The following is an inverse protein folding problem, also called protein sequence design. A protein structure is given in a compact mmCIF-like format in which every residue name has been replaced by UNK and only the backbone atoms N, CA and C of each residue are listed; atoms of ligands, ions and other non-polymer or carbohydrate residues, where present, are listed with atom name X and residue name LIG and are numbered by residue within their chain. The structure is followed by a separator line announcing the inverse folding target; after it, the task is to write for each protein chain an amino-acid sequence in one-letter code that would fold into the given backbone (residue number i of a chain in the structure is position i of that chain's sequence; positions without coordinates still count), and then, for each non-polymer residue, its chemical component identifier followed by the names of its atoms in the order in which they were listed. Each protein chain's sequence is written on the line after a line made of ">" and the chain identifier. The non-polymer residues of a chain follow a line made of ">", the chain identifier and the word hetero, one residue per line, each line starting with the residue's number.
data_IF_392736884010
#
_entry.id   IF_392736884010
#
_cell.length_a   1.000
_cell.length_b   1.000
_cell.length_c   1.000
_cell.angle_alpha   90.00
_cell.angle_beta   90.00
_cell.angle_gamma   90.00
#
_symmetry.space_group_name_H-M   'P 1'
#
loop_
_entity.id
_entity.type
_entity.pdbx_description
1 polymer ?
#
# COMPACT_ATOMS: atom_id res chain seq x y z
N UNK A 1 -13.69 -20.94 -23.04
CA UNK A 1 -12.47 -19.61 -23.60
C UNK A 1 -11.28 -20.33 -22.74
N UNK A 2 -10.24 -19.94 -23.15
CA UNK A 2 -9.27 -20.70 -22.41
C UNK A 2 -8.67 -20.20 -21.91
N UNK A 3 -8.07 -20.38 -20.48
CA UNK A 3 -7.24 -19.50 -19.56
C UNK A 3 -6.08 -19.02 -20.08
N UNK A 4 -5.76 -18.65 -21.21
CA UNK A 4 -4.24 -18.41 -21.42
C UNK A 4 -4.37 -16.81 -22.18
N UNK A 5 -5.74 -15.83 -21.79
CA UNK A 5 -5.99 -14.42 -22.20
C UNK A 5 -6.56 -13.92 -21.09
N UNK A 6 -6.22 -14.15 -20.41
CA UNK A 6 -6.32 -13.34 -19.22
C UNK A 6 -5.20 -12.15 -18.71
N UNK A 7 -5.12 -11.14 -19.10
CA UNK A 7 -4.05 -9.86 -18.22
C UNK A 7 -3.83 -10.34 -17.20
N UNK A 8 -2.25 -10.50 -16.47
CA UNK A 8 -2.38 -10.59 -15.48
C UNK A 8 -2.93 -9.38 -14.29
N UNK A 9 -4.15 -9.98 -13.85
CA UNK A 9 -4.57 -9.21 -12.92
C UNK A 9 -3.79 -8.65 -11.89
N UNK A 10 -3.92 -7.44 -10.75
CA UNK A 10 -3.50 -6.63 -10.06
C UNK A 10 -3.45 -8.18 -8.30
N UNK A 11 -2.50 -8.46 -8.44
CA UNK A 11 -2.52 -9.52 -6.84
C UNK A 11 -2.87 -9.01 -5.65
N UNK A 12 -2.25 -8.01 -5.62
CA UNK A 12 -2.92 -6.89 -4.19
C UNK A 12 -4.43 -6.82 -4.40
N UNK A 13 -5.14 -6.61 -5.40
CA UNK A 13 -6.36 -6.45 -5.38
C UNK A 13 -6.85 -7.67 -5.59
N UNK A 14 -6.69 -8.82 -6.41
CA UNK A 14 -7.05 -10.05 -6.24
C UNK A 14 -7.08 -10.24 -4.94
N UNK A 15 -5.89 -10.47 -4.08
CA UNK A 15 -6.02 -10.63 -2.45
C UNK A 15 -6.66 -10.03 -1.73
N UNK A 16 -7.21 -8.81 -1.80
CA UNK A 16 -8.45 -8.01 -1.00
C UNK A 16 -9.30 -8.90 -1.57
N UNK A 17 -9.68 -8.81 -2.68
CA UNK A 17 -11.02 -9.52 -3.15
C UNK A 17 -10.91 -10.85 -2.56
N UNK A 18 -10.40 -11.83 -2.34
CA UNK A 18 -10.30 -13.08 -1.89
C UNK A 18 -10.37 -12.78 -0.54
N UNK A 19 -10.40 -12.29 0.48
CA UNK A 19 -10.22 -11.99 1.57
C UNK A 19 -11.98 -11.93 2.21
N UNK A 20 -12.66 -11.34 1.10
CA UNK A 20 -13.54 -11.24 1.12
C UNK A 20 -14.54 -12.68 1.96
N UNK A 21 -13.90 -13.79 1.17
CA UNK A 21 -14.81 -15.13 1.28
C UNK A 21 -13.92 -16.07 2.18
N UNK A 22 -12.52 -15.75 2.87
CA UNK A 22 -11.73 -16.39 2.92
C UNK A 22 -11.60 -15.99 4.74
N UNK A 23 -11.65 -14.72 4.75
CA UNK A 23 -11.40 -13.92 6.07
C UNK A 23 -12.69 -13.81 6.79
N UNK A 24 -13.10 -14.42 7.92
CA UNK A 24 -14.31 -14.51 8.81
C UNK A 24 -14.81 -13.38 9.69
N UNK A 25 -13.63 -12.65 9.86
CA UNK A 25 -13.07 -11.69 11.41
C UNK A 25 -13.83 -10.58 10.36
N UNK A 26 -13.93 -10.41 9.46
CA UNK A 26 -14.61 -8.89 8.44
C UNK A 26 -15.60 -8.44 8.87
N UNK A 27 -15.62 -7.07 9.43
CA UNK A 27 -16.75 -6.62 9.65
C UNK A 27 -17.77 -6.87 8.61
N UNK A 28 -18.78 -7.97 9.06
CA UNK A 28 -19.97 -7.86 8.16
C UNK A 28 -19.35 -8.54 6.26
N UNK A 29 -18.07 -9.12 6.54
CA UNK A 29 -17.66 -9.61 5.02
C UNK A 29 -16.95 -8.43 4.37
N UNK A 30 -16.96 -7.14 4.75
CA UNK A 30 -16.36 -6.61 4.09
C UNK A 30 -14.94 -6.45 3.85
N UNK A 31 -14.11 -6.02 2.94
CA UNK A 31 -12.68 -5.84 3.34
C UNK A 31 -12.73 -4.30 3.88
N UNK A 32 -12.11 -4.12 4.78
CA UNK A 32 -11.96 -2.99 5.63
C UNK A 32 -10.59 -2.08 5.97
N UNK A 33 -10.11 -1.20 5.10
CA UNK A 33 -8.97 -0.34 5.74
C UNK A 33 -8.64 0.09 7.07
N UNK A 34 -7.99 0.13 7.92
CA UNK A 34 -7.48 0.81 8.80
C UNK A 34 -6.32 1.72 8.69
N UNK A 35 -6.55 3.24 8.69
CA UNK A 35 -5.73 4.61 9.19
C UNK A 35 -5.48 4.36 10.49
N UNK A 36 -4.12 4.08 10.97
CA UNK A 36 -3.95 4.24 11.98
C UNK A 36 -3.55 6.00 12.41
N UNK A 37 -4.39 6.44 13.38
CA UNK A 37 -4.33 7.65 14.05
C UNK A 37 -3.18 8.58 14.15
N UNK A 38 -3.46 9.71 14.23
CA UNK A 38 -1.74 10.67 14.35
C UNK A 38 -1.56 10.70 15.97
N UNK A 39 -2.59 10.43 16.69
CA UNK A 39 -1.80 10.10 18.24
C UNK A 39 -1.61 9.08 18.36
N UNK A 40 -0.96 7.85 17.72
CA UNK A 40 0.04 6.72 17.64
C UNK A 40 1.15 7.11 17.25
N UNK A 41 2.43 7.74 17.73
CA UNK A 41 3.31 8.09 17.85
C UNK A 41 4.84 7.49 18.16
N UNK A 42 4.47 6.17 18.87
CA UNK A 42 4.97 4.99 18.84
C UNK A 42 4.78 3.59 18.47
N UNK A 43 6.23 2.39 18.45
CA UNK A 43 5.78 1.28 17.51
C UNK A 43 5.15 0.56 18.44
N UNK A 44 5.37 0.93 20.12
CA UNK A 44 4.52 -0.49 21.08
C UNK A 44 3.41 0.24 21.05
N UNK A 45 2.54 1.08 20.97
CA UNK A 45 1.16 1.20 20.52
C UNK A 45 0.79 0.95 19.15
N UNK A 46 1.13 0.98 18.32
CA UNK A 46 0.96 0.70 16.73
C UNK A 46 1.00 -1.18 17.00
N UNK A 47 2.08 -1.36 17.34
CA UNK A 47 2.08 -2.60 17.01
C UNK A 47 0.90 -3.93 18.24
N UNK A 48 0.63 -2.70 19.33
CA UNK A 48 -0.49 -3.27 20.46
C UNK A 48 -2.12 -3.12 19.49
N UNK A 49 -2.30 -2.26 18.39
CA UNK A 49 -3.60 -1.75 18.04
C UNK A 49 -3.51 -2.92 16.55
N UNK A 50 -2.21 -2.90 15.98
CA UNK A 50 -2.05 -3.98 14.58
C UNK A 50 -2.42 -5.49 15.25
N UNK A 51 -1.86 -5.71 16.30
CA UNK A 51 -2.61 -6.86 16.96
C UNK A 51 -3.83 -7.63 17.31
N UNK A 52 -4.53 -6.38 17.81
CA UNK A 52 -6.11 -6.26 18.18
C UNK A 52 -6.89 -6.24 16.73
N UNK A 53 -6.83 -5.40 15.72
CA UNK A 53 -7.16 -5.02 14.65
C UNK A 53 -6.65 -6.25 13.37
N UNK A 54 -5.82 -6.66 13.26
CA UNK A 54 -5.15 -7.61 12.27
C UNK A 54 -6.31 -8.57 11.51
N UNK A 55 -6.66 -9.85 13.16
CA UNK A 55 -8.18 -10.17 12.42
C UNK A 55 -9.57 -10.13 11.50
N UNK A 56 -9.29 -8.85 11.74
CA UNK A 56 -10.61 -8.17 11.28
C UNK A 56 -10.93 -6.89 9.99
N UNK A 57 -9.43 -6.84 9.70
CA UNK A 57 -9.14 -5.50 8.73
C UNK A 57 -8.40 -6.52 7.35
N UNK A 58 -8.64 -5.97 6.36
CA UNK A 58 -7.83 -6.17 4.78
C UNK A 58 -6.38 -5.37 4.84
N UNK A 59 -6.67 -4.35 5.32
CA UNK A 59 -5.86 -3.10 4.90
C UNK A 59 -4.86 -2.18 6.16
N UNK A 60 -4.03 -2.27 6.63
CA UNK A 60 -3.31 -1.71 7.75
C UNK A 60 -2.63 -0.26 6.83
N UNK A 61 -3.08 1.05 7.09
CA UNK A 61 -2.76 2.39 6.55
C UNK A 61 -1.72 2.96 7.86
N UNK A 62 -0.54 3.15 7.56
CA UNK A 62 0.53 3.34 8.60
C UNK A 62 1.35 4.20 8.35
N UNK A 63 1.39 5.25 9.50
CA UNK A 63 2.55 6.87 8.87
C UNK A 63 3.40 6.63 9.64
N UNK A 64 4.91 5.72 8.42
CA UNK A 64 5.72 5.76 9.13
C UNK A 64 6.76 6.93 10.04
N UNK A 65 6.46 7.98 9.52
CA UNK A 65 7.14 9.47 9.73
C UNK A 65 7.18 10.07 11.30
N UNK A 66 5.72 9.71 11.71
CA UNK A 66 5.57 10.53 12.94
C UNK A 66 5.54 9.49 13.97
N UNK A 67 6.01 8.22 13.50
CA UNK A 67 6.63 7.08 14.63
C UNK A 67 7.99 7.18 15.21
N UNK A 68 7.54 8.07 16.28
CA UNK A 68 9.16 8.56 17.13
C UNK A 68 10.67 7.18 17.43
N UNK A 69 9.70 6.15 17.13
CA UNK A 69 10.99 5.28 17.22
C UNK A 69 11.37 4.21 16.23
N UNK A 70 10.69 4.58 14.61
CA UNK A 70 10.27 3.52 13.83
C UNK A 70 11.46 3.23 13.33
N UNK A 71 11.61 1.99 12.75
CA UNK A 71 12.98 0.88 12.99
C UNK A 71 12.59 -0.35 11.79
N UNK A 72 13.42 -0.70 11.45
CA UNK A 72 13.65 -2.71 10.71
C UNK A 72 13.08 -3.15 11.54
N UNK A 73 13.13 -3.62 12.87
CA UNK A 73 12.23 -3.94 13.96
C UNK A 73 10.86 -3.98 14.04
N UNK A 74 10.19 -2.92 13.91
CA UNK A 74 8.59 -2.22 13.56
C UNK A 74 8.44 -2.77 12.28
N UNK A 75 8.88 -2.74 11.36
CA UNK A 75 8.88 -3.29 10.18
C UNK A 75 8.50 -4.83 9.83
N UNK A 76 9.70 -5.65 10.70
CA UNK A 76 9.20 -6.95 10.79
C UNK A 76 8.36 -7.57 11.79
N UNK A 77 7.95 -6.44 13.02
CA UNK A 77 6.58 -6.94 13.72
C UNK A 77 5.86 -6.67 13.17
N UNK A 78 5.61 -5.58 12.29
CA UNK A 78 4.14 -5.60 11.32
C UNK A 78 4.12 -6.83 10.07
N UNK A 79 5.47 -7.06 9.80
CA UNK A 79 5.08 -8.12 8.66
C UNK A 79 4.81 -9.54 9.06
N UNK A 80 5.27 -9.73 10.44
CA UNK A 80 4.58 -10.51 11.41
C UNK A 80 3.42 -10.45 11.50
N UNK A 81 2.68 -9.64 11.66
CA UNK A 81 1.30 -9.38 12.22
C UNK A 81 0.15 -9.66 10.70
N UNK A 82 1.20 -9.10 9.49
CA UNK A 82 0.54 -9.04 8.35
C UNK A 82 0.35 -10.67 7.74
N UNK A 83 1.24 -11.02 8.16
CA UNK A 83 1.63 -12.82 7.60
C UNK A 83 0.39 -13.49 8.36
N UNK A 84 0.62 -12.81 10.12
CA UNK A 84 -0.41 -13.90 10.82
C UNK A 84 -1.69 -13.81 10.41
N UNK A 85 -2.56 -12.64 10.19
CA UNK A 85 -3.80 -12.04 10.67
C UNK A 85 -4.54 -11.98 8.82
N UNK A 86 -3.24 -12.32 8.24
CA UNK A 86 -3.71 -11.67 6.48
C UNK A 86 -4.37 -11.01 6.24
N UNK A 87 -3.54 -9.75 6.16
CA UNK A 87 -3.53 -8.35 5.71
C UNK A 87 -2.70 -7.73 4.64
N UNK A 88 -2.87 -6.56 4.35
CA UNK A 88 -1.77 -5.82 3.60
C UNK A 88 -1.13 -4.42 4.12
N UNK A 89 -0.28 -4.17 4.57
CA UNK A 89 0.77 -3.20 4.53
C UNK A 89 0.29 -1.85 3.88
N UNK A 90 0.19 -0.57 4.01
CA UNK A 90 -0.10 0.53 3.25
C UNK A 90 0.81 1.59 3.61
N UNK A 91 2.01 2.33 3.35
CA UNK A 91 2.32 3.32 3.69
C UNK A 91 1.67 5.06 3.44
N UNK A 92 0.67 5.73 4.32
CA UNK A 92 -0.08 6.80 4.02
C UNK A 92 0.42 7.81 4.50
N UNK A 93 1.51 8.14 5.34
CA UNK A 93 1.87 9.78 5.34
C UNK A 93 2.54 10.15 4.55
N UNK A 94 3.08 9.77 3.47
CA UNK A 94 3.83 10.09 2.06
C UNK A 94 3.32 9.89 0.67
N UNK A 95 1.94 10.77 0.45
CA UNK A 95 2.12 11.35 -1.17
C UNK A 95 3.16 11.23 -2.04
N UNK A 96 3.75 10.46 -2.12
CA UNK A 96 4.98 10.50 -3.00
C UNK A 96 4.96 11.55 -4.04
N UNK A 97 4.06 11.80 -4.80
CA UNK A 97 4.21 12.93 -6.03
C UNK A 97 3.27 13.70 -5.15
N UNK A 98 3.78 15.00 -4.40
CA UNK A 98 3.04 16.18 -4.17
C UNK A 98 2.88 17.27 -5.37
N UNK A 99 3.52 16.95 -6.53
CA UNK A 99 3.43 18.04 -7.71
C UNK A 99 2.29 17.84 -8.46
N UNK A 100 0.84 18.13 -8.26
CA UNK A 100 -0.51 18.14 -8.46
C UNK A 100 -0.19 18.88 -9.84
N UNK A 101 -0.57 18.20 -10.86
CA UNK A 101 -0.65 18.58 -12.08
C UNK A 101 0.60 19.33 -12.63
N UNK A 102 1.96 19.03 -12.41
CA UNK A 102 3.17 19.24 -13.35
C UNK A 102 3.62 18.37 -13.69
N UNK A 103 3.60 17.09 -13.21
CA UNK A 103 4.44 16.17 -13.52
C UNK A 103 3.80 15.73 -15.19
N UNK A 104 2.76 16.03 -15.31
CA UNK A 104 1.76 15.65 -16.38
C UNK A 104 1.69 16.90 -17.81
N UNK A 105 2.32 17.73 -17.13
CA UNK A 105 1.97 19.08 -18.16
C UNK A 105 2.74 18.81 -19.04
N UNK A 106 2.16 19.05 -20.48
CA UNK A 106 2.71 19.16 -21.94
C UNK A 106 3.75 19.90 -22.39
N UNK A 107 3.36 21.53 -21.51
CA UNK A 107 4.50 22.54 -21.58
C UNK A 107 5.87 22.59 -20.32
N UNK A 108 5.63 21.65 -19.33
CA UNK A 108 6.79 21.44 -18.15
C UNK A 108 7.95 20.92 -18.65
N UNK A 109 8.54 21.35 -19.23
CA UNK A 109 10.38 21.02 -19.26
C UNK A 109 10.50 19.77 -18.80
N UNK A 110 10.69 18.61 -20.06
CA UNK A 110 10.87 17.26 -19.56
C UNK A 110 12.02 16.95 -18.21
N UNK A 111 13.28 17.99 -18.97
CA UNK A 111 14.62 17.73 -17.91
C UNK A 111 13.43 17.91 -16.64
N UNK A 112 12.80 18.89 -16.19
CA UNK A 112 12.54 19.44 -14.67
C UNK A 112 11.79 17.98 -14.62
N UNK A 113 10.62 17.27 -15.31
CA UNK A 113 10.10 16.21 -15.09
C UNK A 113 10.63 14.97 -14.56
N UNK A 114 11.66 14.54 -15.16
CA UNK A 114 12.51 13.78 -14.82
C UNK A 114 13.75 14.07 -13.54
N UNK A 115 13.85 14.83 -13.71
CA UNK A 115 14.77 15.30 -11.75
C UNK A 115 13.47 14.91 -10.63
N UNK A 116 12.28 15.21 -11.32
CA UNK A 116 11.33 15.36 -10.04
C UNK A 116 10.67 13.66 -9.60
N UNK A 117 10.53 12.93 -10.73
CA UNK A 117 10.06 11.66 -11.21
C UNK A 117 11.49 10.66 -10.15
N UNK A 118 12.51 11.24 -10.77
CA UNK A 118 14.08 10.99 -9.86
C UNK A 118 13.82 10.99 -8.02
N UNK A 119 13.48 12.02 -7.80
CA UNK A 119 13.20 12.89 -6.64
C UNK A 119 12.31 12.11 -5.98
N UNK A 120 11.15 11.55 -6.52
CA UNK A 120 10.15 11.29 -5.73
C UNK A 120 10.53 9.02 -5.94
N UNK A 121 11.20 9.06 -7.19
CA UNK A 121 11.67 7.54 -7.04
C UNK A 121 12.50 7.68 -5.62
N UNK A 122 13.77 8.48 -5.39
CA UNK A 122 14.21 8.30 -3.99
C UNK A 122 13.68 8.46 -2.61
N UNK A 123 12.62 9.36 -2.71
CA UNK A 123 11.61 8.91 -1.82
C UNK A 123 10.98 7.89 -1.19
N UNK A 124 10.75 7.20 -2.31
CA UNK A 124 9.97 6.24 -2.46
C UNK A 124 11.18 4.72 -1.98
N UNK A 125 11.91 4.64 -2.36
CA UNK A 125 12.91 3.64 -2.14
C UNK A 125 14.29 3.89 -0.85
N UNK A 126 14.45 5.42 -0.31
CA UNK A 126 15.60 5.51 0.60
C UNK A 126 14.48 6.37 1.16
N UNK A 127 15.81 7.11 2.37
CA UNK A 127 15.07 8.04 3.65
C UNK A 127 14.91 6.58 4.62
N UNK A 128 14.26 7.44 6.32
CA UNK A 128 14.50 6.59 6.76
C UNK A 128 12.64 5.74 6.64
N UNK A 129 11.97 5.97 5.99
CA UNK A 129 10.80 4.95 5.93
C UNK A 129 11.01 3.74 5.21
N UNK A 130 11.79 4.25 4.12
CA UNK A 130 12.17 3.62 2.95
C UNK A 130 10.73 2.41 2.56
N UNK A 131 9.84 3.10 2.20
CA UNK A 131 8.49 2.63 1.76
C UNK A 131 8.46 1.43 0.74
N UNK A 132 9.00 1.41 0.15
CA UNK A 132 9.05 0.89 -1.37
C UNK A 132 9.78 -1.16 -0.71
N UNK A 133 10.54 -1.41 0.40
CA UNK A 133 11.12 -2.39 1.15
C UNK A 133 9.83 -3.16 1.65
N UNK A 134 9.17 -2.19 2.52
CA UNK A 134 8.05 -3.08 3.15
C UNK A 134 6.58 -2.91 2.98
N UNK A 135 6.07 -1.70 2.47
CA UNK A 135 4.66 -1.43 1.94
C UNK A 135 4.47 -2.20 0.97
N UNK A 136 3.06 -2.81 0.93
CA UNK A 136 2.32 -3.50 -0.62
C UNK A 136 2.21 -2.20 -1.07
N UNK A 137 1.54 -1.32 -0.51
CA UNK A 137 0.73 0.19 -1.47
C UNK A 137 1.52 1.65 -0.66
N UNK A 138 1.58 2.13 -1.72
CA UNK A 138 2.51 3.38 -1.43
C UNK A 138 1.09 4.85 -2.02
N UNK A 139 1.05 5.98 -1.79
CA UNK A 139 -0.08 6.73 -2.17
C UNK A 139 0.76 7.72 -3.08
N UNK A 140 0.16 7.96 -3.96
CA UNK A 140 0.27 9.34 -4.89
C UNK A 140 -0.34 9.84 -5.76
N UNK A 141 -0.56 11.51 -5.81
CA UNK A 141 -0.97 12.27 -6.46
C UNK A 141 -1.05 11.65 -7.94
N UNK A 142 -2.02 11.96 -9.11
CA UNK A 142 -1.97 11.19 -10.53
C UNK A 142 -0.64 12.23 -11.04
N UNK A 143 -0.01 11.93 -12.03
CA UNK A 143 0.95 12.72 -12.76
C UNK A 143 0.18 14.07 -13.61
N UNK A 144 -0.97 14.03 -13.83
CA UNK A 144 -1.97 14.96 -14.63
C UNK A 144 -1.62 15.10 -15.69
N UNK A 145 -1.74 13.53 -16.50
CA UNK A 145 -0.93 13.93 -17.82
C UNK A 145 -2.36 13.86 -18.67
N UNK A 146 -2.48 14.53 -20.04
CA UNK A 146 -3.73 14.49 -20.54
C UNK A 146 -4.25 13.06 -21.08
N UNK A 147 -5.49 12.93 -21.30
CA UNK A 147 -6.38 11.80 -21.49
C UNK A 147 -5.34 11.44 -22.84
N UNK A 148 -5.35 11.73 -23.73
CA UNK A 148 -4.82 11.07 -25.23
C UNK A 148 -3.26 11.01 -24.93
N UNK A 149 -2.68 11.20 -23.88
CA UNK A 149 -0.95 10.98 -23.83
C UNK A 149 -0.74 10.55 -22.74
N UNK A 150 -1.48 9.36 -22.13
CA UNK A 150 -0.72 8.70 -20.68
C UNK A 150 0.18 7.70 -21.13
N UNK A 151 1.00 7.69 -22.55
CA UNK A 151 2.46 7.14 -23.00
C UNK A 151 3.26 8.02 -22.51
N UNK A 152 2.91 9.20 -22.13
CA UNK A 152 3.68 10.59 -21.86
C UNK A 152 3.82 10.77 -20.16
N UNK A 153 3.50 9.36 -19.72
CA UNK A 153 3.69 9.48 -18.00
C UNK A 153 5.30 8.97 -18.10
N UNK A 154 5.69 9.58 -17.16
CA UNK A 154 7.05 9.51 -16.56
C UNK A 154 6.86 8.76 -15.25
N UNK A 155 5.89 9.21 -14.15
CA UNK A 155 6.18 9.18 -12.70
C UNK A 155 5.97 7.92 -12.36
N UNK A 156 4.91 6.95 -12.67
CA UNK A 156 3.95 5.43 -12.49
C UNK A 156 5.23 4.61 -13.13
N UNK A 157 5.39 4.92 -14.55
CA UNK A 157 6.78 3.46 -14.70
C UNK A 157 7.34 3.95 -14.33
N UNK A 158 8.09 5.19 -13.20
CA UNK A 158 9.42 4.91 -13.29
C UNK A 158 9.30 4.70 -11.54
N UNK A 159 8.35 4.45 -10.56
CA UNK A 159 7.94 4.07 -9.14
C UNK A 159 7.61 2.75 -9.75
N UNK A 160 6.92 2.42 -10.56
CA UNK A 160 6.97 0.75 -11.14
C UNK A 160 7.90 -0.31 -10.90
N UNK A 161 9.18 0.41 -11.73
CA UNK A 161 10.64 -0.08 -12.01
C UNK A 161 11.20 0.10 -10.59
N UNK A 162 11.21 1.06 -9.37
CA UNK A 162 11.52 0.96 -8.27
C UNK A 162 11.17 0.12 -7.34
N UNK A 163 10.03 0.13 -7.33
CA UNK A 163 9.61 -0.88 -6.65
C UNK A 163 9.78 -2.42 -7.55
N UNK A 164 10.07 -2.88 -8.58
CA UNK A 164 10.66 -4.26 -8.91
C UNK A 164 12.21 -4.42 -8.20
N UNK A 165 12.60 -3.19 -8.30
CA UNK A 165 14.75 -2.77 -8.36
C UNK A 165 14.43 -3.72 -6.30
N UNK A 166 13.60 -2.75 -5.88
CA UNK A 166 13.22 -2.89 -4.15
C UNK A 166 13.27 -4.29 -4.04
N UNK A 167 12.00 -4.46 -4.41
CA UNK A 167 11.49 -6.23 -4.09
C UNK A 167 12.99 -6.99 -4.48
N UNK A 168 13.47 -6.79 -5.69
CA UNK A 168 14.37 -7.99 -6.04
C UNK A 168 15.98 -7.78 -5.08
N UNK A 169 15.97 -6.62 -4.63
CA UNK A 169 17.16 -6.24 -3.22
C UNK A 169 16.69 -7.49 -2.44
N UNK A 170 15.39 -6.90 -1.39
CA UNK A 170 14.67 -7.48 -0.49
C UNK A 170 15.30 -9.37 -0.86
N UNK A 171 14.26 -9.81 -2.06
CA UNK A 171 14.26 -11.28 -2.12
C UNK A 171 16.24 -11.68 -1.94
N UNK A 172 17.01 -11.05 -2.63
CA UNK A 172 18.32 -11.56 -2.62
C UNK A 172 18.94 -11.44 -1.36
N UNK A 173 18.52 -10.15 -0.29
CA UNK A 173 19.39 -10.24 1.10
C UNK A 173 18.50 -11.58 1.98
N UNK A 174 17.40 -11.95 1.46
CA UNK A 174 16.83 -13.41 2.01
C UNK A 174 17.69 -14.55 1.42
N UNK A 175 18.12 -14.96 0.28
CA UNK A 175 18.78 -16.00 -0.55
C UNK A 175 20.18 -15.77 0.46
N UNK A 176 20.72 -15.01 0.49
CA UNK A 176 21.75 -14.50 0.97
C UNK A 176 21.83 -15.38 2.47
N UNK A 177 21.09 -14.63 3.03
CA UNK A 177 20.74 -14.81 4.67
C UNK A 177 20.75 -16.52 4.66
N UNK A 178 19.99 -17.04 4.10
CA UNK A 178 19.60 -18.64 4.29
C UNK A 178 20.55 -19.51 3.87
N UNK A 179 21.75 -18.87 2.41
CA UNK A 179 22.58 -19.13 2.04
C UNK A 179 23.88 -19.24 3.32
N UNK A 180 24.25 -17.95 4.19
CA UNK A 180 24.96 -18.47 5.21
C UNK A 180 24.76 -18.86 6.17
N UNK A 181 23.63 -19.16 6.16
CA UNK A 181 23.29 -19.88 7.92
C UNK A 181 23.01 -21.75 7.09
N UNK A 182 23.34 -22.48 6.09
CA UNK A 182 23.24 -23.52 5.70
C UNK A 182 24.80 -23.67 5.74
N UNK A 183 25.79 -22.96 5.31
CA UNK A 183 27.17 -22.63 5.07
C UNK A 183 28.13 -23.36 6.40
N UNK A 184 27.87 -23.61 7.47
CA UNK A 184 28.52 -23.71 8.71
C UNK A 184 28.41 -25.04 9.63
N UNK A 185 28.78 -26.01 8.48
CA UNK A 185 29.67 -27.28 9.37
C UNK A 185 30.05 -28.26 8.81
N UNK A 186 31.35 -27.70 7.79
CA UNK A 186 32.76 -28.59 7.62
C UNK A 186 34.12 -27.78 7.44
N UNK A 187 34.67 -28.61 8.74
CA UNK A 187 35.64 -28.31 9.25
C UNK A 187 36.51 -29.13 7.93
N UNK A 188 37.10 -28.42 6.82
CA UNK A 188 38.31 -29.27 6.22
C UNK A 188 39.75 -28.37 6.47
N UNK A 189 40.88 -28.58 7.10
CA UNK A 189 41.68 -28.54 7.84
C UNK A 189 42.11 -28.49 6.24
N UNK A 190 42.90 -26.95 5.43
CA UNK A 190 43.44 -27.21 3.94
C UNK A 190 44.94 -26.59 4.71
N UNK A 191 46.15 -27.71 4.39
CA UNK A 191 47.65 -27.25 4.76
C UNK A 191 48.40 -26.37 3.73
N UNK A 192 49.11 -25.32 3.86
CA UNK A 192 49.80 -24.58 2.93
C UNK A 192 51.05 -25.63 2.47
N UNK A 193 51.40 -25.08 1.31
CA UNK A 193 52.99 -25.76 0.93
C UNK A 193 53.78 -24.15 1.05
N UNK A 194 55.21 -24.30 1.60
CA UNK A 194 56.06 -23.23 1.66
C UNK A 194 56.99 -23.49 0.88
N UNK A 195 57.72 -22.00 0.40
CA UNK A 195 58.67 -21.25 -0.13
C UNK A 195 59.57 -22.20 -1.14
N UNK A 196 60.33 -21.36 -2.16
CA UNK A 196 61.17 -19.85 -1.97
C UNK A 196 61.34 -19.44 -3.24
N UNK A 197 62.81 -18.00 -3.24
CA UNK A 197 62.75 -16.68 -3.06
C UNK A 197 63.47 -16.39 -4.57
N UNK A 198 63.52 -14.57 -5.00
CA UNK A 198 64.42 -14.07 -5.11
C UNK A 198 64.27 -12.35 -5.55
N UNK A 199 64.71 -11.61 -4.74
CA UNK A 199 65.81 -10.93 -4.48
C UNK A 199 65.81 -9.71 -5.25
N UNK A 200 66.41 -8.51 -4.32
CA UNK A 200 66.54 -6.99 -5.09
C UNK A 200 65.27 -5.76 -4.73
N UNK A 201 66.02 -5.18 -3.91
CA UNK A 201 67.22 -4.35 -3.09
C UNK A 201 67.26 -3.30 -3.90
N UNK A 202 67.02 -1.77 -2.94
CA UNK A 202 67.58 -1.32 -2.15
C UNK A 202 66.34 0.17 -1.49
N UNK A 203 66.05 0.49 -0.60
CA UNK A 203 66.62 0.66 1.11
C UNK A 203 67.36 2.17 0.82
N UNK A 204 66.98 3.34 1.53
CA UNK A 204 67.60 4.06 2.34
C UNK A 204 67.06 4.70 3.50
N UNK A 205 67.49 4.61 4.84
CA UNK A 205 67.52 5.30 6.00
C UNK A 205 66.60 4.71 7.12
N UNK A 206 66.93 3.75 7.88
CA UNK A 206 67.52 3.62 8.96
C UNK A 206 67.11 5.05 10.38
N UNK A 207 66.82 4.40 11.22
CA UNK A 207 66.92 3.56 12.53
C UNK A 207 66.55 3.69 13.74
N UNK A 208 65.71 3.10 14.19
CA UNK A 208 65.61 2.11 15.73
C UNK A 208 65.13 1.77 16.40
N UNK A 209 65.55 0.13 17.02
CA UNK A 209 65.59 -0.39 18.11
C UNK A 209 64.08 -1.16 18.33
N UNK A 210 64.19 -2.55 18.10
CA UNK A 210 63.51 -3.86 18.67
C UNK A 210 62.44 -3.34 19.67
N UNK A 211 61.37 -4.16 19.95
CA UNK A 211 60.85 -4.79 21.37
C UNK A 211 59.50 -5.24 21.71
N UNK A 212 58.83 -6.02 20.94
CA UNK A 212 58.08 -6.74 20.97
C UNK A 212 56.69 -6.67 21.75
N UNK A 213 55.85 -7.33 21.18
CA UNK A 213 53.91 -7.36 21.47
C UNK A 213 52.99 -6.78 21.16
N UNK A 214 51.67 -7.38 20.83
CA UNK A 214 50.66 -6.74 20.57
C UNK A 214 49.84 -6.18 19.05
N UNK A 215 50.15 -7.22 18.58
CA UNK A 215 49.31 -6.57 16.86
C UNK A 215 47.56 -6.90 17.63
N UNK A 216 46.82 -5.91 17.73
CA UNK A 216 45.71 -5.53 17.73
C UNK A 216 44.52 -6.90 17.36
N UNK A 217 44.36 -7.02 17.65
CA UNK A 217 42.95 -8.65 16.83
C UNK A 217 41.80 -7.60 17.24
N UNK A 218 41.63 -6.98 16.03
CA UNK A 218 40.14 -6.15 16.25
C UNK A 218 39.08 -7.29 15.91
N UNK A 219 38.87 -8.00 17.44
CA UNK A 219 37.25 -8.91 17.93
C UNK A 219 36.21 -7.43 17.03
N UNK A 220 36.17 -8.53 16.13
CA UNK A 220 34.67 -8.23 15.26
C UNK A 220 33.32 -8.81 16.45
N UNK A 221 32.63 -7.96 17.35
CA UNK A 221 31.72 -8.55 18.05
C UNK A 221 30.57 -8.56 16.65
N UNK A 222 30.20 -10.25 15.87
CA UNK A 222 29.07 -10.22 15.19
C UNK A 222 27.89 -10.36 16.30
N UNK A 223 27.47 -8.95 16.32
CA UNK A 223 25.92 -9.16 16.76
C UNK A 223 25.06 -10.16 16.51
N UNK A 224 24.59 -11.58 16.56
CA UNK A 224 23.87 -11.88 15.83
C UNK A 224 22.55 -11.46 15.83
N UNK A 225 21.81 -10.87 14.89
CA UNK A 225 20.69 -10.62 14.60
C UNK A 225 19.91 -11.47 13.91
N UNK A 226 19.38 -13.01 14.73
CA UNK A 226 19.25 -13.82 13.69
C UNK A 226 17.43 -13.72 13.14
N UNK A 227 17.25 -13.22 11.91
CA UNK A 227 15.99 -12.64 11.34
C UNK A 227 15.27 -14.09 10.86
N UNK A 228 15.66 -15.27 11.37
CA UNK A 228 14.64 -16.45 11.66
C UNK A 228 13.15 -15.74 11.61
N UNK A 229 12.60 -15.13 10.58
CA UNK A 229 11.19 -15.43 10.25
C UNK A 229 10.37 -16.42 10.67
N UNK A 230 10.06 -16.86 12.07
CA UNK A 230 9.46 -18.32 12.43
C UNK A 230 8.17 -18.55 11.15
N UNK A 231 8.16 -19.32 10.83
CA UNK A 231 7.09 -19.94 10.19
C UNK A 231 5.89 -19.63 11.00
N UNK A 232 5.34 -18.69 10.20
CA UNK A 232 4.01 -17.92 10.69
C UNK A 232 2.62 -18.82 10.01
N UNK A 233 2.34 -19.73 10.86
CA UNK A 233 0.86 -19.87 10.96
C UNK A 233 -0.48 -19.38 10.51
N UNK A 234 -0.43 -18.73 8.96
CA UNK A 234 -1.86 -17.90 9.11
C UNK A 234 -3.16 -18.72 9.56
N UNK A 235 -3.57 -17.85 10.63
CA UNK A 235 -4.76 -17.93 10.55
C UNK A 235 -6.06 -18.50 9.94
N UNK A 236 -6.68 -19.13 10.46
CA UNK A 236 -7.02 -20.69 9.63
C UNK A 236 -8.32 -20.48 8.48
N UNK A 237 -7.42 -20.76 7.25
CA UNK A 237 -8.39 -20.71 6.23
C UNK A 237 -7.39 -18.81 5.22
N UNK A 238 -6.84 -18.24 6.33
CA UNK A 238 -6.62 -16.80 5.50
C UNK A 238 -5.08 -17.30 4.78
N UNK A 239 -5.45 -16.89 3.29
CA UNK A 239 -4.47 -17.00 2.59
C UNK A 239 -3.55 -15.84 2.96
N UNK A 240 -1.87 -16.63 2.33
CA UNK A 240 -0.73 -15.31 2.88
C UNK A 240 -0.83 -14.39 1.96
N UNK A 241 -0.46 -13.07 2.74
CA UNK A 241 -0.29 -11.99 1.75
C UNK A 241 0.36 -11.62 0.85
N UNK A 242 0.51 -11.02 -0.31
CA UNK A 242 1.47 -11.02 -1.07
C UNK A 242 2.46 -10.34 -0.65
N UNK A 243 3.71 -10.34 0.01
CA UNK A 243 3.85 -9.61 0.61
C UNK A 243 5.39 -8.86 -0.03
N UNK A 244 5.89 -9.34 -1.28
CA UNK A 244 6.57 -9.00 -2.48
C UNK A 244 5.70 -8.77 -3.48
N UNK A 245 4.63 -8.07 -3.47
CA UNK A 245 3.53 -7.05 -4.43
C UNK A 245 3.96 -6.01 -3.64
N UNK A 246 3.94 -5.21 -4.97
CA UNK A 246 3.97 -3.73 -4.45
C UNK A 246 2.95 -2.87 -5.76
N UNK A 247 2.29 -1.82 -4.97
CA UNK A 247 1.35 -1.26 -6.02
C UNK A 247 1.56 0.18 -5.41
N UNK A 248 0.23 0.91 -6.17
CA UNK A 248 -0.13 2.62 -5.92
C UNK A 248 -1.54 2.50 -5.69
N UNK A 249 -1.91 3.67 -4.63
CA UNK A 249 -3.52 4.14 -4.67
C UNK A 249 -3.33 5.67 -4.84
N UNK A 250 -3.77 5.72 -6.45
CA UNK A 250 -3.95 7.01 -6.93
C UNK A 250 -4.76 8.51 -6.17
N UNK A 251 -4.31 9.28 -5.46
CA UNK A 251 -5.29 10.12 -4.44
C UNK A 251 -5.77 10.80 -5.82
N UNK A 252 -7.54 10.58 -5.90
CA UNK A 252 -8.24 10.98 -6.23
C UNK A 252 -9.26 12.27 -5.67
N UNK A 253 -8.93 13.55 -6.12
CA UNK A 253 -9.74 14.40 -5.66
C UNK A 253 -11.11 14.66 -5.28
N UNK A 254 -11.79 15.06 -4.64
CA UNK A 254 -13.42 15.34 -4.20
C UNK A 254 -13.95 15.50 -5.40
N UNK A 255 -15.03 15.55 -6.14
CA UNK A 255 -16.02 16.01 -7.27
C UNK A 255 -16.33 17.13 -6.60
N UNK A 256 -16.54 17.66 -5.19
CA UNK A 256 -17.55 18.89 -4.85
C UNK A 256 -16.00 19.52 -4.86
N UNK A 257 -14.71 19.22 -4.89
CA UNK A 257 -13.43 20.04 -4.50
C UNK A 257 -12.91 21.21 -5.74
N UNK A 258 -13.24 22.52 -5.70
CA UNK A 258 -12.76 23.28 -6.58
C UNK A 258 -11.49 23.86 -6.46
N UNK A 259 -10.39 23.06 -5.76
CA UNK A 259 -9.16 23.22 -5.62
C UNK A 259 -8.43 22.68 -6.79
N UNK A 260 -9.47 21.52 -7.41
CA UNK A 260 -9.14 20.57 -8.82
C UNK A 260 -10.17 20.54 -9.40
N UNK A 261 -9.61 20.19 -11.16
CA UNK A 261 -10.14 20.52 -12.63
C UNK A 261 -10.79 19.25 -12.33
N UNK A 262 -12.11 19.43 -12.94
CA UNK A 262 -12.92 17.77 -13.75
C UNK A 262 -11.87 17.26 -14.80
N UNK A 263 -11.24 18.05 -15.43
CA UNK A 263 -10.26 17.48 -16.46
C UNK A 263 -8.65 16.67 -15.83
N UNK A 264 -8.96 16.91 -14.20
CA UNK A 264 -7.75 16.49 -13.35
C UNK A 264 -7.72 15.11 -12.70
N UNK A 265 -9.08 15.21 -12.44
CA UNK A 265 -10.03 13.80 -11.76
C UNK A 265 -10.23 12.73 -12.90
N UNK A 266 -10.59 13.22 -14.20
CA UNK A 266 -10.77 12.40 -15.32
C UNK A 266 -9.10 12.11 -15.53
N UNK A 267 -7.98 12.40 -15.69
CA UNK A 267 -6.72 12.39 -16.07
C UNK A 267 -6.12 11.17 -14.97
N UNK A 268 -6.48 11.33 -13.42
CA UNK A 268 -6.37 10.54 -12.61
C UNK A 268 -6.80 8.91 -12.79
N UNK A 269 -8.03 8.94 -13.44
CA UNK A 269 -9.08 7.51 -13.45
C UNK A 269 -8.05 7.34 -14.78
N UNK A 270 -7.74 8.13 -15.41
CA UNK A 270 -7.02 7.14 -16.98
C UNK A 270 -5.58 6.51 -16.97
N UNK A 271 -4.53 7.55 -16.24
CA UNK A 271 -3.27 7.46 -15.55
C UNK A 271 -3.54 5.62 -14.85
N UNK A 272 -4.57 5.43 -13.85
CA UNK A 272 -4.85 4.11 -13.31
C UNK A 272 -5.18 3.39 -14.31
N UNK A 273 -6.59 3.41 -15.28
CA UNK A 273 -6.39 2.32 -16.37
C UNK A 273 -5.18 2.46 -17.13
N UNK A 274 -4.52 3.27 -17.77
CA UNK A 274 -3.34 2.97 -18.47
C UNK A 274 -2.04 2.00 -17.33
N UNK A 275 -2.24 2.19 -16.22
CA UNK A 275 -1.24 1.46 -15.28
C UNK A 275 -2.06 0.57 -14.02
N UNK A 276 -2.97 -0.16 -15.09
CA UNK A 276 -3.89 -1.36 -13.86
C UNK A 276 -2.75 -2.17 -13.53
N UNK A 277 -1.65 -2.90 -14.25
CA UNK A 277 -0.52 -3.84 -13.53
C UNK A 277 -0.07 -3.45 -12.07
N UNK A 278 -0.06 -2.17 -12.04
CA UNK A 278 0.84 -1.22 -10.78
C UNK A 278 -0.37 -0.43 -9.45
N UNK A 279 -1.04 0.20 -10.68
CA UNK A 279 -2.29 0.94 -9.53
C UNK A 279 -3.26 -0.25 -9.10
N UNK A 280 -3.35 -0.03 -7.97
CA UNK A 280 -4.27 -0.96 -7.36
C UNK A 280 -5.71 -0.48 -6.74
N UNK A 281 -5.66 0.88 -7.02
CA UNK A 281 -7.11 1.77 -6.92
C UNK A 281 -6.92 3.04 -6.86
N UNK A 282 -8.02 3.84 -6.23
CA UNK A 282 -8.12 5.46 -5.97
C UNK A 282 -8.11 5.47 -4.36
N UNK A 283 -7.57 6.29 -3.89
CA UNK A 283 -8.08 7.19 -2.42
C UNK A 283 -8.64 8.29 -2.65
N UNK A 284 -9.86 8.32 -2.04
CA UNK A 284 -10.80 9.89 -2.07
C UNK A 284 -11.24 9.90 -0.98
N UNK A 285 -11.22 11.41 -0.30
CA UNK A 285 -11.66 11.88 0.70
C UNK A 285 -13.09 11.83 0.55
N UNK A 286 -13.95 11.85 0.00
CA UNK A 286 -15.46 11.02 -0.46
C UNK A 286 -15.64 10.50 0.53
N UNK A 287 -16.70 10.90 1.47
CA UNK A 287 -17.20 9.64 2.36
C UNK A 287 -17.88 8.30 1.54
N UNK A 288 -17.07 7.24 2.24
CA UNK A 288 -17.96 5.91 1.60
C UNK A 288 -19.05 5.84 1.24
N UNK A 289 -19.83 6.85 1.74
CA UNK A 289 -21.56 6.30 1.98
C UNK A 289 -22.24 7.51 0.91
N UNK A 290 -21.36 8.52 0.36
CA UNK A 290 -21.89 9.47 -0.29
C UNK A 290 -22.83 9.01 -2.08
N UNK A 291 -22.76 9.82 -2.58
CA UNK A 291 -23.70 10.01 -4.31
C UNK A 291 -23.25 8.96 -4.70
N UNK A 292 -21.80 8.66 -4.86
CA UNK A 292 -21.44 7.17 -5.73
C UNK A 292 -21.96 6.36 -5.72
N UNK A 293 -23.06 5.81 -5.97
CA UNK A 293 -24.16 4.53 -5.63
C UNK A 293 -23.54 3.25 -7.03
N UNK A 294 -22.65 3.86 -7.95
CA UNK A 294 -22.29 2.89 -9.01
C UNK A 294 -21.41 2.27 -8.85
N UNK A 295 -21.14 0.79 -9.58
CA UNK A 295 -20.40 -0.18 -9.81
C UNK A 295 -18.99 -0.09 -10.15
N UNK A 296 -19.07 1.10 -11.60
CA UNK A 296 -18.43 1.66 -12.69
C UNK A 296 -17.32 2.80 -12.56
N UNK A 297 -15.91 2.46 -12.39
CA UNK A 297 -15.12 3.95 -12.43
C UNK A 297 -15.16 5.21 -13.21
N UNK A 298 -15.54 5.11 -14.60
CA UNK A 298 -16.42 5.89 -15.44
C UNK A 298 -17.18 6.74 -15.20
N UNK A 299 -18.22 6.44 -13.64
CA UNK A 299 -19.24 6.92 -13.27
C UNK A 299 -18.47 8.27 -12.42
N UNK A 300 -17.40 7.69 -11.46
CA UNK A 300 -16.34 8.76 -11.00
C UNK A 300 -15.91 9.72 -12.10
N UNK A 301 -15.73 9.69 -12.89
CA UNK A 301 -14.95 10.33 -13.79
C UNK A 301 -15.79 11.69 -14.47
N UNK A 302 -17.49 11.29 -14.30
CA UNK A 302 -18.00 11.98 -15.70
C UNK A 302 -19.13 12.57 -14.91
N UNK A 303 -19.17 12.30 -13.38
CA UNK A 303 -20.35 12.67 -12.35
C UNK A 303 -19.93 14.23 -12.37
N UNK A 304 -20.69 14.99 -12.44
CA UNK A 304 -20.33 16.88 -12.14
C UNK A 304 -21.34 16.58 -10.14
N UNK A 305 -21.05 17.21 -9.30
CA UNK A 305 -21.57 17.65 -8.44
C UNK A 305 -23.00 17.77 -8.58
N UNK A 306 -23.54 17.69 -9.57
CA UNK A 306 -25.11 18.11 -9.66
C UNK A 306 -25.70 16.96 -10.93
N UNK A 307 -24.57 15.89 -10.70
CA UNK A 307 -25.16 14.38 -11.55
C UNK A 307 -25.04 14.53 -13.19
N UNK A 308 -25.01 15.52 -13.48
CA UNK A 308 -24.88 15.88 -14.89
C UNK A 308 -23.50 15.12 -15.70
N UNK A 309 -23.78 14.46 -16.31
CA UNK A 309 -22.75 13.90 -17.37
C UNK A 309 -21.81 14.92 -18.03
N UNK A 310 -20.62 14.89 -17.70
CA UNK A 310 -19.34 15.88 -18.10
C UNK A 310 -18.86 15.27 -19.40
N UNK A 311 -18.78 16.51 -20.99
CA UNK A 311 -18.23 16.33 -21.65
C UNK A 311 -16.72 15.50 -21.94
N UNK A 312 -16.61 14.24 -23.11
CA UNK A 312 -15.63 13.54 -22.95
C UNK A 312 -16.01 12.01 -22.49
N UNK A 313 -16.74 11.42 -22.14
CA UNK A 313 -17.75 10.27 -22.57
C UNK A 313 -16.81 9.33 -23.63
N UNK A 314 -17.28 9.75 -24.53
CA UNK A 314 -17.23 8.81 -25.76
C UNK A 314 -15.56 9.02 -26.33
N UNK A 315 -14.43 9.75 -25.53
CA UNK A 315 -13.52 9.82 -26.01
C UNK A 315 -12.64 8.38 -24.89
N UNK A 316 -13.45 8.40 -23.77
CA UNK A 316 -12.73 7.69 -23.02
C UNK A 316 -13.25 6.06 -23.36
N UNK A 317 -14.54 5.70 -24.05
CA UNK A 317 -14.86 4.28 -24.67
C UNK A 317 -14.12 4.28 -26.09
N UNK A 318 -13.57 5.36 -26.68
CA UNK A 318 -12.64 4.78 -27.83
C UNK A 318 -11.62 4.74 -27.25
N UNK A 319 -10.94 4.33 -25.88
CA UNK A 319 -9.51 3.86 -26.14
C UNK A 319 -9.00 2.54 -25.52
N UNK A 320 -8.26 2.02 -26.17
CA UNK A 320 -8.18 0.51 -26.38
C UNK A 320 -7.78 -0.26 -25.14
N UNK A 321 -7.23 0.42 -24.13
CA UNK A 321 -6.45 0.11 -23.31
C UNK A 321 -7.79 -0.45 -21.81
N UNK A 322 -9.66 0.47 -22.43
CA UNK A 322 -10.76 0.19 -21.59
C UNK A 322 -11.39 -1.04 -21.77
N UNK A 323 -11.43 -1.46 -22.96
CA UNK A 323 -12.04 -2.95 -23.59
C UNK A 323 -11.89 -3.64 -22.59
N UNK A 324 -10.69 -3.68 -21.25
CA UNK A 324 -10.47 -4.64 -20.62
C UNK A 324 -11.04 -4.75 -19.16
N UNK A 325 -12.02 -5.68 -18.62
CA UNK A 325 -12.38 -6.18 -17.56
C UNK A 325 -12.17 -5.66 -16.00
N UNK A 326 -11.14 -4.46 -16.11
CA UNK A 326 -10.20 -4.71 -14.83
C UNK A 326 -11.36 -3.81 -13.65
N UNK A 327 -10.57 -4.22 -12.67
CA UNK A 327 -11.55 -3.52 -11.52
C UNK A 327 -10.51 -2.87 -10.95
N UNK A 328 -10.36 -1.84 -10.14
CA UNK A 328 -9.51 -0.69 -8.91
C UNK A 328 -10.60 -1.14 -7.56
N UNK A 329 -9.96 -0.83 -6.55
CA UNK A 329 -10.06 -0.74 -5.29
C UNK A 329 -10.03 0.84 -4.98
N UNK A 330 -11.48 1.32 -4.32
CA UNK A 330 -11.91 2.23 -3.49
C UNK A 330 -11.83 2.85 -2.85
N UNK A 331 -10.49 3.35 -2.20
CA UNK A 331 -10.67 3.76 -0.79
C UNK A 331 -10.77 4.79 -0.31
N UNK A 332 -12.10 4.54 0.08
CA UNK A 332 -12.80 5.80 1.11
C UNK A 332 -13.27 6.31 2.79
N UNK A 333 -13.06 6.87 2.80
CA UNK A 333 -12.35 7.64 4.42
C UNK A 333 -14.03 7.49 4.50
N UNK A 334 -14.30 6.48 5.95
CA UNK A 334 -15.53 6.55 7.17
C UNK A 334 -15.48 7.56 7.78
N UNK A 335 -16.07 8.60 7.96
CA UNK A 335 -16.28 9.91 8.96
C UNK A 335 -16.08 9.55 10.40
N UNK A 336 -15.20 10.33 11.10
CA UNK A 336 -15.33 9.80 12.45
C UNK A 336 -16.41 10.37 12.88
N UNK A 337 -17.43 11.05 12.64
CA UNK A 337 -18.59 11.45 13.18
C UNK A 337 -19.52 10.26 13.16
N UNK A 338 -19.02 9.53 12.11
CA UNK A 338 -20.34 8.50 12.35
C UNK A 338 -20.16 7.74 13.96
N UNK A 339 -19.03 7.78 14.65
CA UNK A 339 -18.42 6.85 16.26
C UNK A 339 -19.72 8.18 17.10
N UNK A 340 -20.52 8.95 16.53
CA UNK A 340 -21.28 9.81 18.04
C UNK A 340 -22.20 9.47 18.76
N UNK A 341 -22.80 8.43 18.14
CA UNK A 341 -23.97 7.83 18.31
C UNK A 341 -23.25 6.67 19.27
N UNK A 342 -22.12 6.02 19.27
CA UNK A 342 -22.24 4.91 19.76
C UNK A 342 -21.99 4.55 21.26
N UNK A 343 -22.12 5.60 21.91
CA UNK A 343 -21.79 5.28 23.49
C UNK A 343 -23.64 5.70 23.91
N UNK A 344 -24.84 5.92 22.76
CA UNK A 344 -25.76 6.23 22.88
C UNK A 344 -26.73 4.95 22.27
N UNK A 345 -26.35 3.84 21.59
CA UNK A 345 -26.83 3.13 20.78
C UNK A 345 -27.35 2.39 21.84
N UNK A 346 -29.52 1.85 21.15
CA UNK A 346 -29.77 1.01 22.55
C UNK A 346 -29.64 -0.61 22.01
N UNK A 347 -28.90 -0.78 21.50
CA UNK A 347 -28.10 -1.98 20.68
C UNK A 347 -27.61 -2.64 22.05
N UNK A 348 -26.56 -1.26 22.60
CA UNK A 348 -25.52 -1.52 23.74
C UNK A 348 -26.52 -1.41 24.78
N UNK A 349 -27.49 -0.49 24.93
CA UNK A 349 -28.04 -0.05 26.16
C UNK A 349 -29.40 -1.40 26.60
N UNK A 350 -29.56 -2.05 25.39
CA UNK A 350 -30.80 -3.09 26.63
C UNK A 350 -30.09 -4.52 26.42
N UNK A 351 -28.51 -4.97 25.61
CA UNK A 351 -27.96 -5.68 26.19
C UNK A 351 -26.71 -5.76 27.53
N UNK A 352 -27.11 -5.61 28.22
CA UNK A 352 -26.65 -5.10 30.10
C UNK A 352 -26.22 -6.68 30.01
N UNK A 353 -26.19 -7.76 29.32
CA UNK A 353 -25.24 -8.58 29.19
C UNK A 353 -24.86 -9.14 27.37
N UNK A 354 -23.73 -8.44 27.17
CA UNK A 354 -23.39 -8.93 25.74
C UNK A 354 -22.07 -9.98 25.08
N UNK A 355 -23.07 -10.85 24.37
CA UNK A 355 -21.87 -12.16 24.30
C UNK A 355 -20.33 -12.00 23.81
N UNK A 356 -20.39 -10.33 23.52
CA UNK A 356 -18.74 -9.83 23.06
C UNK A 356 -17.89 -8.96 24.19
N UNK A 357 -17.82 -9.34 25.39
CA UNK A 357 -16.92 -8.65 26.70
C UNK A 357 -15.81 -8.78 26.70
N UNK A 358 -15.29 -9.94 25.92
CA UNK A 358 -14.18 -10.41 25.53
C UNK A 358 -13.36 -9.18 24.37
N UNK A 359 -13.80 -8.70 23.76
CA UNK A 359 -12.93 -7.65 22.26
C UNK A 359 -12.53 -6.35 22.57
N UNK A 360 -11.42 -6.48 22.02
CA UNK A 360 -10.53 -4.99 22.43
C UNK A 360 -11.93 -3.79 22.04
N UNK A 361 -11.52 -2.64 22.77
CA UNK A 361 -12.67 -1.50 22.57
C UNK A 361 -12.26 -0.99 20.65
N UNK A 362 -11.27 -0.94 20.32
CA UNK A 362 -10.65 -0.60 19.19
C UNK A 362 -11.60 -1.54 18.09
N UNK A 363 -11.83 -2.93 17.87
CA UNK A 363 -12.19 -3.88 17.01
C UNK A 363 -14.22 -3.50 17.26
N UNK A 364 -13.94 -3.66 18.39
CA UNK A 364 -15.89 -2.92 18.49
C UNK A 364 -16.25 -1.58 18.28
N UNK A 365 -15.29 -0.75 17.68
CA UNK A 365 -15.55 0.33 17.11
C UNK A 365 -15.81 0.28 15.83
N UNK A 366 -14.70 -0.44 15.39
CA UNK A 366 -14.39 -0.73 13.76
C UNK A 366 -15.41 -1.28 13.04
N UNK A 367 -15.62 -2.38 14.14
CA UNK A 367 -17.11 -2.84 13.40
C UNK A 367 -18.49 -1.79 13.74
N UNK A 368 -18.56 -1.47 14.65
CA UNK A 368 -20.12 -0.63 14.75
C UNK A 368 -19.63 0.27 13.57
N UNK A 369 -18.51 1.75 13.54
CA UNK A 369 -18.23 2.46 12.33
C UNK A 369 -18.62 1.85 10.71
N UNK A 370 -18.26 0.68 10.52
CA UNK A 370 -18.62 -0.22 9.16
C UNK A 370 -19.96 0.20 9.47
N UNK A 371 -20.45 -0.82 10.07
CA UNK A 371 -21.82 -0.97 9.96
C UNK A 371 -22.94 0.37 9.53
N UNK A 372 -22.51 1.12 10.50
CA UNK A 372 -23.53 2.53 10.03
C UNK A 372 -22.84 3.15 8.59
N UNK A 373 -21.82 2.97 8.57
CA UNK A 373 -21.22 3.34 7.04
C UNK A 373 -21.69 2.20 5.83
N UNK A 374 -21.96 1.00 6.30
CA UNK A 374 -22.93 0.28 5.35
C UNK A 374 -24.37 0.63 5.33
N UNK A 375 -24.81 0.84 6.17
CA UNK A 375 -26.43 1.34 6.46
C UNK A 375 -26.44 2.27 5.64
N UNK A 376 -25.80 3.77 5.48
CA UNK A 376 -25.86 5.00 4.82
C UNK A 376 -26.05 4.26 3.59
N UNK A 377 -24.82 3.80 3.17
CA UNK A 377 -24.57 3.67 1.88
C UNK A 377 -25.93 2.85 1.00
N UNK A 378 -26.11 1.72 1.95
CA UNK A 378 -27.33 0.97 1.23
C UNK A 378 -28.89 2.20 1.54
N UNK A 379 -29.05 2.54 2.11
CA UNK A 379 -30.09 3.80 2.06
C UNK A 379 -29.75 4.65 1.11
N UNK A 380 -28.56 5.25 0.58
CA UNK A 380 -28.54 6.27 -0.52
C UNK A 380 -28.70 5.52 -1.52
N UNK A 381 -28.37 4.30 -1.83
CA UNK A 381 -28.57 3.68 -2.97
C UNK A 381 -29.93 3.73 -3.27
N UNK A 382 -30.71 2.96 -2.61
CA UNK A 382 -32.47 3.01 -2.08
C UNK A 382 -32.83 4.38 -2.97
N UNK A 383 -32.49 5.00 -2.16
CA UNK A 383 -33.03 6.96 -2.85
C UNK A 383 -32.69 7.04 -4.02
N UNK A 384 -31.31 6.93 -4.37
CA UNK A 384 -30.81 7.01 -5.39
C UNK A 384 -31.80 6.23 -6.63
N UNK A 385 -32.13 4.84 -6.26
CA UNK A 385 -32.88 4.29 -7.45
C UNK A 385 -34.53 4.77 -7.24
N UNK A 386 -35.09 5.18 -6.28
CA UNK A 386 -36.26 5.81 -6.35
C UNK A 386 -36.39 6.96 -7.07
N UNK A 387 -35.55 7.86 -7.66
CA UNK A 387 -35.29 9.36 -8.14
C UNK A 387 -35.27 8.86 -9.86
N UNK A 388 -34.44 7.97 -10.45
CA UNK A 388 -34.11 7.83 -11.59
C UNK A 388 -34.77 6.66 -12.16
N UNK A 389 -36.18 7.13 -13.25
CA UNK A 389 -36.59 6.65 -14.00
C UNK A 389 -35.55 5.95 -15.33
N UNK A 390 -35.29 4.12 -15.28
CA UNK A 390 -34.02 3.69 -15.77
C UNK A 390 -34.06 4.09 -17.20
N UNK A 391 -33.08 4.96 -17.41
CA UNK A 391 -32.09 4.98 -18.75
C UNK A 391 -31.07 3.95 -18.61
N UNK A 392 -31.34 2.76 -19.71
CA UNK A 392 -30.43 1.61 -19.49
C UNK A 392 -29.27 2.15 -20.70
N UNK A 393 -28.57 2.97 -19.96
CA UNK A 393 -27.18 2.90 -20.92
C UNK A 393 -26.54 1.81 -20.37
N UNK A 394 -25.98 0.88 -20.94
CA UNK A 394 -25.17 0.01 -21.03
C UNK A 394 -24.44 0.39 -19.87
N UNK A 395 -23.54 -0.57 -18.93
CA UNK A 395 -21.96 -0.11 -17.63
C UNK A 395 -21.23 0.05 -18.80
N UNK A 396 -20.22 0.92 -18.80
CA UNK A 396 -19.02 1.34 -19.74
C UNK A 396 -18.30 1.56 -18.75
N UNK A 397 -16.95 0.82 -18.41
CA UNK A 397 -15.82 1.11 -17.74
C UNK A 397 -15.40 -0.13 -16.85
N UNK A 398 -14.18 0.20 -16.20
CA UNK A 398 -13.79 -0.67 -15.16
C UNK A 398 -14.35 -0.71 -14.44
N UNK A 399 -14.54 -1.81 -13.29
CA UNK A 399 -15.19 -1.70 -12.14
C UNK A 399 -14.24 -1.56 -11.29
N UNK A 400 -15.30 -1.08 -10.05
CA UNK A 400 -15.40 -0.54 -8.26
C UNK A 400 -15.08 -1.79 -7.57
N UNK A 401 -14.02 -2.20 -6.96
CA UNK A 401 -14.32 -2.50 -5.59
C UNK A 401 -13.92 -1.79 -4.18
N UNK A 402 -15.32 -1.74 -3.81
CA UNK A 402 -15.18 -0.77 -2.71
C UNK A 402 -14.35 -1.20 -1.23
N UNK A 403 -13.71 -0.42 -0.30
CA UNK A 403 -12.93 -0.59 0.25
C UNK A 403 -13.37 0.55 1.69
N UNK A 404 -13.69 0.56 2.50
CA UNK A 404 -13.93 1.98 3.79
C UNK A 404 -12.72 1.77 4.46
N UNK A 405 -12.19 2.80 4.77
CA UNK A 405 -11.28 3.44 5.38
C UNK A 405 -11.47 3.82 6.97
N UNK A 406 -11.54 3.09 7.67
CA UNK A 406 -11.67 3.56 9.13
C UNK A 406 -10.34 4.25 9.81
N UNK A 407 -10.88 5.27 10.85
CA UNK A 407 -9.64 5.84 11.53
C UNK A 407 -9.64 5.32 13.18
N UNK A 408 -8.15 4.71 13.32
CA UNK A 408 -8.61 4.33 14.85
C UNK A 408 -7.29 4.76 15.71
N UNK A 409 -7.54 5.17 16.82
CA UNK A 409 -6.23 5.65 17.90
C UNK A 409 -5.88 4.98 18.49
#
# INVERSE_FOLDING_TARGET
>A
MSETDRVPDNRILEYIQDLTSAKKGLPYGQPVGVLVSQTVTDSATLLKLTAEVGPHIAVLQVQADIIDDWSDDTIDQLTYYAKKHGFILWEGSRVLNCTVNFMGRGSANFQTRKVLADLVRRKYTHGTAKVAQWSNLATSWAPGVPLHEQEKDLLIPTLRKAAREAVATTVKTIETEISATNGDEHHEEVEAPISPPTTNGWAEFSSDSFGAALRKLSTISVTESVTLQPHVEPDDGVPAPPLLSRGLALCLPSAIDSAFTSEFRQSTIMAACANHDFVVGLLTSEPFFTSYTGDYLFDLAFQDSHGTPQLGRDILEAIPYLENKHSFALFSLVPAELIHNYESDPIRSMNGDSPDEDLPESVVKLHYMVDQALKMREANRKEHLGNHQELSSMPVGPGIFHVPVVILP
#
